data_IF_144652499421
#
_entry.id   IF_144652499421
#
_cell.length_a   1.000
_cell.length_b   1.000
_cell.length_c   1.000
_cell.angle_alpha   90.00
_cell.angle_beta   90.00
_cell.angle_gamma   90.00
#
_symmetry.space_group_name_H-M   'P 1'
#
loop_
_entity.id
_entity.type
_entity.pdbx_description
1 polymer ?
#
# COMPACT_ATOMS: atom_id res chain seq x y z
N UNK A 1 14.91 13.08 23.93
CA UNK A 1 14.26 14.07 23.93
C UNK A 1 15.06 15.36 22.85
N UNK A 2 13.93 15.73 22.02
CA UNK A 2 14.21 17.16 20.70
C UNK A 2 13.24 18.27 21.14
N UNK A 3 13.39 19.25 21.65
CA UNK A 3 12.60 19.88 21.63
C UNK A 3 11.89 20.67 20.57
N UNK A 4 10.66 20.84 19.86
CA UNK A 4 9.88 21.68 18.74
C UNK A 4 10.76 22.59 18.11
N UNK A 5 11.31 23.27 19.11
CA UNK A 5 11.62 25.00 18.96
C UNK A 5 13.29 24.41 18.46
N UNK A 6 13.96 23.62 18.64
CA UNK A 6 15.47 23.40 18.13
C UNK A 6 15.36 22.41 16.76
N UNK A 7 14.31 21.89 16.03
CA UNK A 7 14.32 21.71 14.85
C UNK A 7 14.15 22.80 14.08
N UNK A 8 15.24 22.69 13.21
CA UNK A 8 15.37 23.17 11.56
C UNK A 8 15.81 22.21 10.62
N UNK A 9 15.19 21.21 10.81
CA UNK A 9 15.76 20.38 9.70
C UNK A 9 14.46 18.79 9.35
N UNK A 10 14.29 18.55 8.39
CA UNK A 10 13.44 16.89 8.28
C UNK A 10 14.23 16.14 9.31
N UNK A 11 15.50 15.94 8.98
CA UNK A 11 15.96 15.28 9.65
C UNK A 11 16.16 15.13 11.29
N UNK A 12 15.82 16.02 11.71
CA UNK A 12 15.51 16.52 13.19
C UNK A 12 14.35 16.00 13.71
N UNK A 13 13.22 15.39 12.92
CA UNK A 13 12.11 15.30 13.70
C UNK A 13 12.03 13.89 13.63
N UNK A 14 11.52 13.30 14.99
CA UNK A 14 11.59 11.70 15.69
C UNK A 14 10.16 11.71 14.66
N UNK A 15 10.65 10.39 14.83
CA UNK A 15 9.46 9.07 13.67
C UNK A 15 8.79 8.34 14.70
N UNK A 16 7.83 8.48 15.00
CA UNK A 16 6.90 7.58 15.55
C UNK A 16 6.85 6.23 15.23
N UNK A 17 6.89 5.09 16.55
CA UNK A 17 6.95 3.70 15.86
C UNK A 17 5.79 3.61 15.63
N UNK A 18 5.54 2.84 14.69
CA UNK A 18 4.36 2.26 14.22
C UNK A 18 3.37 1.68 15.12
N UNK A 19 4.38 0.77 15.90
CA UNK A 19 3.39 -0.27 16.99
C UNK A 19 2.25 0.75 17.82
N UNK A 20 2.71 1.85 18.03
CA UNK A 20 2.13 2.85 19.18
C UNK A 20 0.27 2.76 18.31
N UNK A 21 0.02 2.89 17.46
CA UNK A 21 -1.40 2.59 16.86
C UNK A 21 -1.78 1.30 17.68
N UNK A 22 -1.49 0.82 17.91
CA UNK A 22 -2.41 -0.50 19.07
C UNK A 22 -2.15 -0.50 20.15
N UNK A 23 -1.45 0.56 20.57
CA UNK A 23 -1.00 0.74 22.11
C UNK A 23 -1.88 1.61 22.63
N UNK A 24 -2.25 3.01 21.62
CA UNK A 24 -2.87 3.96 21.97
C UNK A 24 -3.60 4.50 20.91
N UNK A 25 -4.10 5.46 21.61
CA UNK A 25 -4.97 6.95 20.22
C UNK A 25 -4.28 7.69 19.53
N UNK A 26 -3.59 7.36 18.82
CA UNK A 26 -2.65 8.19 18.10
C UNK A 26 -3.16 9.55 17.11
N UNK A 27 -3.52 10.53 18.02
CA UNK A 27 -4.03 11.85 17.47
C UNK A 27 -3.72 12.91 17.90
N UNK A 28 -3.75 13.97 16.66
CA UNK A 28 -3.26 15.30 17.09
C UNK A 28 -4.34 16.24 17.08
N UNK A 29 -5.58 16.00 16.62
CA UNK A 29 -7.21 17.00 16.60
C UNK A 29 -7.94 16.63 18.21
N UNK A 30 -8.83 17.41 17.87
CA UNK A 30 -10.07 17.28 19.41
C UNK A 30 -11.46 17.20 18.67
N UNK A 31 -11.11 17.40 17.07
CA UNK A 31 -12.43 16.92 16.40
C UNK A 31 -13.26 15.77 16.40
N UNK A 32 -14.02 15.31 16.56
CA UNK A 32 -15.24 13.84 16.69
C UNK A 32 -14.42 13.25 15.75
N UNK A 33 -14.25 11.59 16.16
CA UNK A 33 -13.50 11.01 15.09
C UNK A 33 -14.75 10.33 13.69
N UNK A 34 -14.65 10.24 13.02
CA UNK A 34 -15.29 9.86 12.04
C UNK A 34 -15.53 8.56 11.52
N UNK A 35 -14.18 8.29 11.59
CA UNK A 35 -14.14 6.53 11.17
C UNK A 35 -12.63 5.93 12.08
N UNK A 36 -13.00 4.79 12.19
CA UNK A 36 -11.60 4.11 13.03
C UNK A 36 -11.55 2.88 11.89
N UNK A 37 -10.19 2.92 11.57
CA UNK A 37 -9.16 1.74 10.22
C UNK A 37 -8.90 0.52 10.81
N UNK A 38 -9.02 -0.13 11.11
CA UNK A 38 -7.95 -1.05 11.74
C UNK A 38 -7.46 -2.22 10.61
N UNK A 39 -5.72 -2.73 11.10
CA UNK A 39 -5.07 -3.72 10.36
C UNK A 39 -5.80 -5.01 10.18
N UNK A 40 -5.67 -5.47 9.31
CA UNK A 40 -5.84 -7.28 9.24
C UNK A 40 -5.59 -8.38 10.37
N UNK A 41 -4.17 -8.43 10.76
CA UNK A 41 -4.05 -8.75 12.43
C UNK A 41 -3.83 -10.08 12.11
N UNK A 42 -3.04 -10.87 12.80
CA UNK A 42 -3.22 -12.26 12.92
C UNK A 42 -4.05 -12.64 14.52
N UNK A 43 -4.60 -13.65 14.08
CA UNK A 43 -5.13 -14.18 15.53
C UNK A 43 -4.34 -14.04 16.54
N UNK A 44 -4.79 -13.74 17.49
CA UNK A 44 -4.12 -13.45 18.92
C UNK A 44 -2.55 -11.97 18.79
N UNK A 45 -2.69 -11.30 18.40
CA UNK A 45 -2.24 -10.20 18.25
C UNK A 45 -3.39 -8.75 18.54
N UNK A 46 -2.82 -7.91 19.23
CA UNK A 46 -3.69 -6.60 18.93
C UNK A 46 -3.13 -6.05 17.70
N UNK A 47 -4.46 -5.09 17.25
CA UNK A 47 -4.81 -4.73 15.63
C UNK A 47 -4.18 -3.46 15.89
N UNK A 48 -3.23 -2.39 14.78
CA UNK A 48 -3.53 -1.28 14.72
C UNK A 48 -4.76 -0.43 14.65
N UNK A 49 -5.32 0.44 15.17
CA UNK A 49 -5.84 1.45 14.66
C UNK A 49 -5.50 2.75 14.55
N UNK A 50 -6.29 3.25 13.58
CA UNK A 50 -5.75 4.75 13.08
C UNK A 50 -7.34 5.39 13.24
N UNK A 51 -7.49 6.34 14.33
CA UNK A 51 -8.74 7.01 14.35
C UNK A 51 -8.39 8.20 13.60
N UNK A 52 -9.64 8.61 12.54
CA UNK A 52 -9.69 9.69 11.72
C UNK A 52 -10.57 10.40 11.56
N UNK A 53 -10.48 11.77 11.94
CA UNK A 53 -11.66 12.79 12.20
C UNK A 53 -11.70 13.65 10.97
N UNK A 54 -11.02 13.36 10.04
CA UNK A 54 -11.18 14.28 8.91
C UNK A 54 -11.78 13.05 7.29
N UNK A 55 -12.61 12.42 7.20
CA UNK A 55 -12.69 11.17 5.99
C UNK A 55 -12.55 11.91 4.34
N UNK A 56 -12.89 13.35 4.77
CA UNK A 56 -12.71 14.13 3.34
C UNK A 56 -11.26 14.47 2.99
N UNK A 57 -10.31 14.52 4.10
CA UNK A 57 -9.35 14.30 3.54
C UNK A 57 -8.68 13.08 3.04
N UNK A 58 -8.94 12.33 3.80
CA UNK A 58 -8.23 10.69 3.53
C UNK A 58 -8.78 10.56 1.53
N UNK A 59 -9.82 10.88 1.47
CA UNK A 59 -10.66 10.82 0.08
C UNK A 59 -9.85 11.76 -1.14
N UNK A 60 -9.56 12.79 -0.78
CA UNK A 60 -8.27 13.89 -1.18
C UNK A 60 -7.34 13.41 -1.43
N UNK A 61 -6.96 12.72 -0.16
CA UNK A 61 -5.45 11.52 -0.70
C UNK A 61 -5.49 10.70 -1.72
N UNK A 62 -6.13 10.39 -1.09
CA UNK A 62 -5.69 8.74 -2.54
C UNK A 62 -6.65 9.28 -4.04
N UNK A 63 -7.36 9.98 -3.65
CA UNK A 63 -7.89 10.17 -5.12
C UNK A 63 -7.24 11.41 -5.78
N UNK A 64 -6.33 11.76 -5.33
CA UNK A 64 -5.26 13.03 -5.87
C UNK A 64 -4.46 12.13 -6.13
N UNK A 65 -3.87 11.30 -5.31
CA UNK A 65 -2.97 10.20 -5.48
C UNK A 65 -2.72 9.50 -6.34
N UNK A 66 -4.02 8.82 -6.65
CA UNK A 66 -3.91 7.96 -7.80
C UNK A 66 -4.20 8.77 -9.51
N UNK A 67 -5.00 10.48 -9.30
CA UNK A 67 -4.78 10.79 -10.75
C UNK A 67 -3.29 11.33 -10.68
N UNK A 68 -2.92 11.58 -10.17
CA UNK A 68 -1.32 11.67 -10.08
C UNK A 68 -0.59 11.15 -11.20
N UNK A 69 -0.74 9.54 -10.45
CA UNK A 69 -0.04 8.55 -11.44
C UNK A 69 -0.77 7.68 -12.52
N UNK A 70 -1.58 7.84 -12.49
CA UNK A 70 -2.34 6.84 -13.86
C UNK A 70 -3.90 7.84 -14.20
N UNK A 71 -4.12 8.96 -14.05
CA UNK A 71 -4.83 9.54 -13.93
C UNK A 71 -6.34 10.08 -13.26
N UNK A 72 -7.17 10.25 -13.97
CA UNK A 72 -8.68 10.50 -13.33
C UNK A 72 -9.20 9.51 -13.03
N UNK A 73 -9.76 8.96 -12.08
CA UNK A 73 -10.53 7.18 -11.30
C UNK A 73 -11.67 7.16 -12.20
N UNK A 74 -12.58 8.34 -12.89
CA UNK A 74 -13.50 8.28 -13.75
C UNK A 74 -13.11 7.35 -15.08
N UNK A 75 -11.87 7.22 -15.46
CA UNK A 75 -12.13 7.37 -16.82
C UNK A 75 -11.65 5.70 -16.82
N UNK A 76 -11.70 5.12 -15.69
CA UNK A 76 -11.40 3.69 -15.28
C UNK A 76 -12.69 2.69 -14.67
N UNK A 77 -12.86 1.41 -15.39
CA UNK A 77 -13.29 0.49 -14.97
C UNK A 77 -12.84 -0.03 -13.72
N UNK A 78 -13.37 -0.20 -12.30
CA UNK A 78 -12.67 -0.33 -11.12
C UNK A 78 -13.05 -1.91 -10.48
N UNK A 79 -12.04 -2.38 -11.09
CA UNK A 79 -12.60 -4.25 -10.67
C UNK A 79 -11.76 -4.50 -9.38
N UNK A 80 -12.72 -4.83 -8.16
CA UNK A 80 -11.44 -5.20 -6.82
C UNK A 80 -11.77 -6.97 -6.65
N UNK A 81 -10.58 -7.40 -6.66
CA UNK A 81 -10.68 -8.80 -6.60
C UNK A 81 -10.31 -8.98 -4.63
N UNK A 82 -10.80 -8.61 -3.52
CA UNK A 82 -10.60 -8.35 -2.36
C UNK A 82 -11.69 -9.21 -1.56
N UNK A 83 -11.78 -10.68 -1.50
CA UNK A 83 -12.62 -11.60 -0.47
C UNK A 83 -12.81 -11.60 0.74
N UNK A 84 -11.11 -11.61 1.58
CA UNK A 84 -11.02 -11.64 2.59
C UNK A 84 -11.51 -10.55 3.52
N UNK A 85 -11.62 -8.72 2.71
CA UNK A 85 -11.49 -7.85 3.17
C UNK A 85 -13.09 -7.01 3.59
N UNK A 86 -14.21 -7.24 2.52
CA UNK A 86 -15.15 -7.21 2.76
C UNK A 86 -15.86 -7.81 3.94
N UNK A 87 -15.95 -8.88 4.51
CA UNK A 87 -16.13 -9.23 5.65
C UNK A 87 -15.48 -8.36 7.07
N UNK A 88 -14.79 -7.67 6.83
CA UNK A 88 -13.97 -6.77 8.12
C UNK A 88 -14.56 -5.46 8.07
N UNK A 89 -15.24 -5.01 8.57
CA UNK A 89 -15.33 -3.44 9.54
C UNK A 89 -14.34 -2.88 9.36
N UNK A 90 -13.64 -1.89 9.20
CA UNK A 90 -12.91 -1.17 9.72
C UNK A 90 -11.78 -0.71 8.15
N UNK A 91 -12.09 -1.73 7.63
CA UNK A 91 -10.32 -1.82 6.30
C UNK A 91 -10.27 -0.56 5.69
N UNK A 92 -9.33 0.32 5.70
CA UNK A 92 -8.90 1.98 4.80
C UNK A 92 -9.26 0.93 3.55
N UNK A 93 -8.35 0.33 2.97
CA UNK A 93 -8.36 -0.38 1.71
C UNK A 93 -9.49 -0.72 1.17
N UNK A 94 -10.28 -1.27 1.62
CA UNK A 94 -11.81 -1.23 1.25
C UNK A 94 -12.88 -0.25 1.22
N UNK A 95 -12.69 0.66 1.82
CA UNK A 95 -13.22 2.27 2.03
C UNK A 95 -12.53 3.00 1.22
N UNK A 96 -11.67 2.86 0.73
CA UNK A 96 -10.74 3.90 -0.56
C UNK A 96 -11.08 3.18 -2.00
N UNK A 97 -11.38 1.57 -2.14
CA UNK A 97 -11.73 0.83 -3.48
C UNK A 97 -13.35 1.15 -3.66
N UNK A 98 -13.97 1.12 -2.82
CA UNK A 98 -15.43 1.61 -2.47
C UNK A 98 -15.93 2.82 -2.80
N UNK A 99 -14.97 3.50 -2.59
CA UNK A 99 -14.89 4.60 -2.80
C UNK A 99 -14.80 5.23 -4.47
N UNK A 100 -13.38 4.92 -4.85
CA UNK A 100 -12.86 4.32 -6.36
C UNK A 100 -14.15 3.75 -7.30
N UNK A 101 -14.73 3.14 -7.19
CA UNK A 101 -15.81 2.47 -7.55
C UNK A 101 -17.26 3.56 -7.73
N UNK A 102 -17.82 4.13 -6.67
CA UNK A 102 -18.59 5.07 -6.66
C UNK A 102 -18.04 6.53 -7.76
N UNK A 103 -16.52 6.68 -7.75
CA UNK A 103 -16.08 7.68 -8.64
C UNK A 103 -15.75 7.13 -10.44
N UNK A 104 -16.13 5.73 -10.56
CA UNK A 104 -16.04 5.57 -11.49
C UNK A 104 -17.45 5.69 -12.70
N UNK A 105 -17.34 5.79 -14.32
CA UNK A 105 -18.73 6.32 -14.78
C UNK A 105 -18.82 4.63 -15.51
N UNK A 106 -18.17 3.77 -15.34
CA UNK A 106 -18.20 2.59 -15.96
C UNK A 106 -19.01 1.52 -14.69
N UNK A 107 -20.51 1.07 -15.14
CA UNK A 107 -21.12 0.50 -15.00
C UNK A 107 -20.82 -1.59 -14.04
N UNK A 108 -19.78 -1.33 -14.89
CA UNK A 108 -19.03 -2.51 -14.33
C UNK A 108 -18.50 -2.79 -13.10
N UNK A 109 -17.82 -1.38 -13.07
CA UNK A 109 -16.81 -1.64 -11.61
C UNK A 109 -17.97 -1.86 -10.11
N UNK A 110 -16.59 -2.64 -9.80
CA UNK A 110 -17.48 -3.11 -8.39
C UNK A 110 -16.33 -4.07 -7.53
N UNK A 111 -17.12 -5.14 -6.87
CA UNK A 111 -16.20 -5.67 -5.87
C UNK A 111 -16.93 -7.01 -6.66
N UNK A 112 -15.40 -8.49 -7.05
CA UNK A 112 -15.49 -9.94 -7.27
C UNK A 112 -15.59 -11.08 -6.39
N UNK A 113 -15.84 -11.11 -5.00
CA UNK A 113 -16.33 -11.85 -4.30
C UNK A 113 -16.44 -13.04 -3.99
N UNK A 114 -15.32 -13.62 -4.54
CA UNK A 114 -15.63 -15.57 -5.31
C UNK A 114 -16.26 -15.54 -6.33
N UNK A 115 -16.49 -14.32 -7.30
CA UNK A 115 -17.05 -14.94 -8.64
C UNK A 115 -15.79 -14.49 -9.87
N UNK A 116 -14.76 -15.27 -9.90
CA UNK A 116 -13.78 -15.67 -10.76
C UNK A 116 -14.23 -15.69 -12.15
N UNK A 117 -15.38 -16.27 -11.96
CA UNK A 117 -15.97 -16.48 -13.56
C UNK A 117 -16.43 -15.16 -14.24
N UNK A 118 -16.94 -14.48 -13.45
CA UNK A 118 -17.99 -13.64 -13.85
C UNK A 118 -17.15 -12.20 -14.25
N UNK A 119 -15.81 -11.99 -12.89
CA UNK A 119 -14.78 -11.44 -13.42
C UNK A 119 -13.98 -11.39 -14.55
N UNK A 120 -13.40 -12.80 -14.66
CA UNK A 120 -12.85 -13.29 -15.94
C UNK A 120 -13.83 -12.54 -17.59
N UNK A 121 -14.65 -12.73 -17.23
CA UNK A 121 -15.60 -12.45 -18.39
C UNK A 121 -15.75 -10.90 -18.50
N UNK A 122 -16.25 -10.05 -17.55
CA UNK A 122 -15.99 -8.47 -17.40
C UNK A 122 -14.80 -7.97 -17.83
N UNK A 123 -13.85 -8.88 -17.35
CA UNK A 123 -12.56 -8.39 -17.53
C UNK A 123 -12.09 -8.48 -19.21
N UNK A 124 -12.71 -9.53 -19.62
CA UNK A 124 -12.10 -9.81 -21.29
C UNK A 124 -13.26 -8.88 -21.82
N UNK A 125 -14.48 -8.64 -21.77
CA UNK A 125 -14.98 -7.55 -22.32
C UNK A 125 -15.03 -6.29 -22.45
N UNK A 126 -14.18 -5.90 -21.15
CA UNK A 126 -13.79 -4.32 -20.70
C UNK A 126 -12.96 -4.09 -21.67
N UNK A 127 -11.89 -4.97 -21.86
CA UNK A 127 -10.78 -5.09 -22.40
C UNK A 127 -10.71 -5.15 -23.90
N UNK A 128 -11.51 -6.07 -24.87
CA UNK A 128 -11.64 -5.83 -25.80
C UNK A 128 -12.65 -5.06 -26.21
N UNK A 129 -13.36 -4.07 -25.96
CA UNK A 129 -13.58 -3.01 -26.20
C UNK A 129 -12.83 -1.50 -25.81
N UNK A 130 -11.43 -2.14 -25.21
CA UNK A 130 -10.59 -0.74 -25.40
C UNK A 130 -11.17 0.34 -23.93
N UNK A 131 -11.38 -0.01 -23.26
CA UNK A 131 -11.74 0.45 -21.86
C UNK A 131 -10.72 0.19 -21.11
N UNK A 132 -10.20 1.29 -20.06
CA UNK A 132 -9.35 1.42 -19.49
C UNK A 132 -9.48 0.39 -18.28
N UNK A 133 -9.34 -0.53 -17.85
CA UNK A 133 -9.28 -1.03 -16.58
C UNK A 133 -8.43 -1.01 -15.55
N UNK A 134 -8.41 -0.91 -14.30
CA UNK A 134 -7.80 -1.12 -13.04
C UNK A 134 -8.92 -2.29 -12.61
N UNK A 135 -7.85 -3.37 -12.09
CA UNK A 135 -8.04 -5.12 -12.01
C UNK A 135 -7.17 -4.95 -10.29
N UNK A 136 -7.62 -4.60 -8.76
CA UNK A 136 -7.10 -4.54 -7.73
C UNK A 136 -7.18 -5.61 -7.63
N UNK A 137 -6.23 -6.24 -6.59
CA UNK A 137 -6.63 -7.55 -6.09
C UNK A 137 -5.46 -8.26 -4.98
N UNK A 138 -5.57 -8.81 -3.95
CA UNK A 138 -4.46 -9.55 -3.34
C UNK A 138 -3.97 -10.18 -3.61
N UNK A 139 -2.72 -10.69 -3.49
CA UNK A 139 -1.62 -11.75 -3.98
C UNK A 139 -2.49 -12.95 -4.45
N UNK A 140 -2.67 -13.56 -3.45
CA UNK A 140 -3.32 -15.11 -3.44
C UNK A 140 -4.70 -15.00 -4.52
N UNK A 141 -5.46 -14.29 -4.65
CA UNK A 141 -6.61 -14.03 -5.62
C UNK A 141 -6.12 -14.07 -6.71
N UNK A 142 -5.51 -12.84 -7.09
CA UNK A 142 -4.88 -12.93 -8.61
C UNK A 142 -4.43 -13.62 -8.93
N UNK A 143 -3.77 -14.79 -8.11
CA UNK A 143 -3.02 -16.02 -8.36
C UNK A 143 -4.37 -17.20 -8.79
N UNK A 144 -5.12 -17.48 -8.21
CA UNK A 144 -6.49 -18.46 -7.98
C UNK A 144 -6.86 -17.74 -9.36
N UNK A 145 -7.42 -16.65 -9.94
CA UNK A 145 -7.78 -16.07 -10.76
C UNK A 145 -6.73 -16.67 -12.59
N UNK A 146 -5.61 -16.56 -12.49
CA UNK A 146 -4.69 -17.02 -13.66
C UNK A 146 -4.40 -18.39 -13.52
N UNK A 147 -4.67 -19.20 -12.50
CA UNK A 147 -4.53 -20.43 -12.49
C UNK A 147 -6.01 -21.01 -13.06
N UNK A 148 -7.07 -20.97 -12.96
CA UNK A 148 -8.26 -20.50 -13.32
C UNK A 148 -8.52 -20.54 -14.92
N UNK A 149 -8.15 -19.26 -15.21
CA UNK A 149 -8.46 -18.33 -16.46
C UNK A 149 -6.94 -18.01 -17.18
N UNK A 150 -6.80 -17.89 -18.36
CA UNK A 150 -5.48 -17.15 -19.02
C UNK A 150 -6.12 -15.88 -19.65
N UNK A 151 -5.54 -14.47 -19.86
CA UNK A 151 -5.84 -13.42 -20.70
C UNK A 151 -4.64 -13.20 -21.38
N UNK A 152 -5.22 -12.07 -22.58
CA UNK A 152 -4.79 -11.34 -23.86
C UNK A 152 -5.00 -9.95 -23.20
N UNK A 153 -4.78 -9.22 -22.26
CA UNK A 153 -5.12 -7.98 -21.58
C UNK A 153 -4.04 -6.99 -22.16
N UNK A 154 -4.66 -6.09 -22.94
CA UNK A 154 -4.10 -4.60 -23.62
C UNK A 154 -4.41 -3.00 -22.56
N UNK A 155 -5.32 -3.25 -22.10
CA UNK A 155 -5.95 -1.69 -21.58
C UNK A 155 -6.41 -1.94 -19.80
N UNK A 156 -5.77 -3.04 -19.78
CA UNK A 156 -5.99 -3.42 -18.15
C UNK A 156 -4.52 -3.46 -16.94
N UNK A 157 -4.76 -2.23 -16.62
CA UNK A 157 -4.10 -1.99 -15.16
C UNK A 157 -4.10 -3.48 -14.25
N UNK A 158 -2.96 -4.53 -14.04
CA UNK A 158 -3.33 -5.41 -13.23
C UNK A 158 -2.27 -4.86 -11.53
N UNK A 159 -3.14 -4.27 -10.45
CA UNK A 159 -2.87 -4.00 -9.76
C UNK A 159 -2.26 -5.09 -8.27
N UNK A 160 -1.66 -5.68 -8.08
CA UNK A 160 -1.20 -5.96 -6.71
C UNK A 160 -1.05 -5.63 -5.75
N UNK A 161 -2.07 -5.79 -4.60
CA UNK A 161 -2.05 -5.19 -2.95
C UNK A 161 -1.67 -6.22 -2.30
N UNK A 162 -1.11 -6.24 -0.83
CA UNK A 162 -0.51 -7.06 -0.29
C UNK A 162 -1.80 -8.45 0.21
N UNK A 163 -1.33 -9.74 0.44
CA UNK A 163 -2.53 -10.61 1.09
C UNK A 163 -1.90 -11.90 1.14
N UNK A 164 -0.56 -12.30 0.55
CA UNK A 164 -0.33 -13.66 0.83
C UNK A 164 -0.32 -14.20 2.30
N UNK A 165 -0.68 -13.48 3.83
CA UNK A 165 -0.25 -14.05 4.95
C UNK A 165 -1.41 -15.73 5.25
N UNK A 166 -1.07 -16.54 5.09
CA UNK A 166 -1.64 -17.77 5.98
C UNK A 166 -2.60 -18.72 4.84
N UNK A 167 -2.61 -17.94 3.39
CA UNK A 167 -3.55 -18.75 2.53
C UNK A 167 -2.80 -19.59 1.64
N UNK A 168 -1.08 -19.29 0.99
CA UNK A 168 -0.70 -20.23 0.26
C UNK A 168 1.16 -20.07 0.91
N UNK A 169 1.88 -20.54 0.39
CA UNK A 169 3.33 -20.99 0.95
C UNK A 169 3.64 -19.39 -0.42
N UNK A 170 4.58 -18.33 0.99
CA UNK A 170 5.34 -17.56 0.56
C UNK A 170 5.65 -17.13 -0.61
N UNK A 171 5.71 -16.39 -1.62
CA UNK A 171 6.28 -16.22 -2.82
C UNK A 171 6.91 -14.97 -2.88
N UNK A 172 8.50 -14.99 -3.12
CA UNK A 172 8.66 -13.56 -3.25
C UNK A 172 8.45 -12.72 -4.55
N UNK A 173 7.73 -11.61 -4.19
CA UNK A 173 7.61 -10.46 -5.12
C UNK A 173 7.59 -11.00 -7.02
N UNK A 174 9.00 -11.32 -7.06
CA UNK A 174 9.99 -11.43 -8.27
C UNK A 174 8.81 -12.43 -8.86
N UNK A 175 8.65 -13.62 -8.16
CA UNK A 175 7.90 -14.97 -8.62
C UNK A 175 6.66 -14.86 -8.98
N UNK A 176 5.87 -14.40 -7.92
CA UNK A 176 4.26 -14.12 -7.65
C UNK A 176 4.39 -13.36 -9.17
N UNK A 177 4.82 -11.94 -9.31
CA UNK A 177 4.53 -10.91 -10.46
C UNK A 177 5.12 -11.39 -12.00
N UNK A 178 6.21 -12.96 -11.64
CA UNK A 178 6.11 -13.76 -13.08
C UNK A 178 4.90 -14.77 -13.53
N UNK A 179 4.26 -15.28 -12.76
CA UNK A 179 3.29 -15.90 -12.53
C UNK A 179 2.18 -14.83 -12.87
N UNK A 180 2.03 -13.93 -12.46
CA UNK A 180 0.68 -13.25 -12.98
C UNK A 180 1.36 -12.31 -14.09
N UNK A 181 1.96 -12.01 -14.16
CA UNK A 181 2.38 -11.39 -15.58
C UNK A 181 2.22 -12.24 -17.17
N UNK A 182 2.42 -13.56 -17.24
CA UNK A 182 2.03 -14.91 -17.65
C UNK A 182 0.70 -15.28 -18.22
N UNK A 183 -0.07 -15.27 -16.72
CA UNK A 183 -1.30 -15.00 -16.53
C UNK A 183 -2.53 -14.21 -17.38
N UNK A 184 -1.93 -13.14 -16.96
CA UNK A 184 -2.78 -12.01 -17.89
C UNK A 184 -2.63 -11.50 -18.93
N UNK A 185 -1.13 -12.02 -19.47
CA UNK A 185 -0.07 -11.71 -20.42
C UNK A 185 -0.37 -9.74 -20.88
N UNK A 186 0.47 -9.30 -20.11
CA UNK A 186 0.99 -7.95 -19.49
C UNK A 186 2.15 -7.79 -19.36
N UNK A 187 2.58 -6.76 -19.43
CA UNK A 187 4.31 -6.35 -19.62
C UNK A 187 4.35 -6.45 -17.96
N UNK A 188 3.82 -5.50 -16.82
CA UNK A 188 3.83 -4.98 -15.67
C UNK A 188 2.83 -5.42 -14.79
N UNK A 189 3.37 -5.79 -13.72
CA UNK A 189 2.23 -5.95 -12.34
C UNK A 189 2.71 -4.73 -11.54
N UNK A 190 1.96 -4.01 -11.62
CA UNK A 190 1.70 -2.66 -10.75
C UNK A 190 1.57 -2.88 -9.61
N UNK A 191 1.78 -2.55 -8.23
CA UNK A 191 2.01 -2.61 -6.53
C UNK A 191 1.73 -1.44 -6.00
N UNK A 192 0.57 -1.41 -5.18
CA UNK A 192 0.34 -0.82 -4.12
C UNK A 192 0.76 -0.70 -2.99
N UNK A 193 1.54 0.51 -2.10
CA UNK A 193 2.07 0.38 -1.57
C UNK A 193 1.45 1.44 0.05
N UNK A 194 0.75 0.64 0.97
CA UNK A 194 0.08 1.43 1.86
C UNK A 194 -0.19 0.84 3.33
N UNK A 195 -0.63 0.96 4.54
CA UNK A 195 -1.20 0.46 5.15
C UNK A 195 -2.24 1.17 6.27
N UNK A 196 -2.82 0.68 7.20
CA UNK A 196 -4.21 1.43 8.02
C UNK A 196 -3.10 2.63 8.69
N UNK A 197 -2.55 2.62 8.70
CA UNK A 197 -1.90 4.39 9.72
C UNK A 197 -1.28 5.27 8.53
N UNK A 198 -1.46 5.25 7.24
CA UNK A 198 -1.28 6.14 6.70
C UNK A 198 -2.19 6.55 5.95
N UNK A 199 -2.60 7.99 5.27
CA UNK A 199 -3.71 8.14 4.43
C UNK A 199 -3.06 8.51 3.28
N UNK A 200 -2.19 8.06 2.66
CA UNK A 200 -1.45 7.94 1.47
C UNK A 200 -1.12 6.71 0.96
N UNK A 201 -1.17 6.35 -0.46
CA UNK A 201 -0.57 5.32 -0.92
C UNK A 201 0.94 6.17 -1.85
N UNK A 202 1.47 5.13 -2.17
CA UNK A 202 2.50 4.72 -3.08
C UNK A 202 2.72 3.73 -4.12
N UNK A 203 3.10 3.91 -5.19
CA UNK A 203 2.88 3.26 -6.31
C UNK A 203 3.25 2.80 -6.94
N UNK A 204 3.79 1.46 -7.56
CA UNK A 204 4.61 1.21 -8.50
C UNK A 204 4.29 0.29 -9.71
N UNK A 205 4.67 0.92 -11.27
CA UNK A 205 4.30 0.89 -12.23
C UNK A 205 5.19 -0.54 -12.79
N UNK A 206 5.90 -1.44 -11.79
CA UNK A 206 6.62 -2.40 -12.32
C UNK A 206 8.01 -2.09 -11.75
N UNK A 207 8.59 -3.46 -11.73
CA UNK A 207 9.84 -3.68 -10.99
C UNK A 207 10.02 -3.26 -9.74
N UNK A 208 8.87 -3.28 -9.27
CA UNK A 208 8.90 -3.41 -7.68
C UNK A 208 9.19 -1.75 -6.89
N UNK A 209 9.25 -0.69 -8.18
CA UNK A 209 10.21 0.38 -7.40
C UNK A 209 8.77 1.17 -7.31
N UNK A 210 9.06 2.00 -6.00
CA UNK A 210 7.40 2.70 -5.67
C UNK A 210 7.80 3.81 -5.77
N UNK A 211 6.58 5.03 -6.08
CA UNK A 211 6.65 6.42 -6.23
C UNK A 211 5.97 7.16 -5.29
N UNK A 212 5.90 8.14 -4.84
CA UNK A 212 5.15 8.78 -3.91
C UNK A 212 4.85 10.08 -4.46
N UNK A 213 3.16 10.21 -3.70
CA UNK A 213 2.61 11.85 -3.94
C UNK A 213 3.50 12.44 -3.76
N UNK A 214 3.15 13.62 -4.16
CA UNK A 214 3.94 15.12 -3.49
C UNK A 214 4.15 15.86 -1.81
N UNK A 215 2.65 14.88 -1.62
CA UNK A 215 2.42 14.57 -0.29
C UNK A 215 2.99 14.09 1.06
N UNK A 216 3.95 12.74 0.09
CA UNK A 216 4.51 12.00 1.00
C UNK A 216 5.84 12.11 0.46
N UNK A 217 7.04 11.25 1.34
CA UNK A 217 8.07 11.10 1.50
C UNK A 217 8.41 9.95 2.06
N UNK A 218 9.56 9.02 1.41
CA UNK A 218 10.11 7.96 2.36
C UNK A 218 11.70 8.14 2.57
N UNK A 219 11.92 7.87 4.10
CA UNK A 219 13.55 7.79 4.49
C UNK A 219 13.62 6.59 4.84
N UNK A 220 15.07 5.98 4.62
CA UNK A 220 16.01 5.23 5.85
C UNK A 220 16.55 5.48 6.48
N UNK A 221 16.16 4.67 7.73
CA UNK A 221 16.86 5.04 9.02
C UNK A 221 17.92 3.58 9.34
N UNK A 222 18.21 4.11 10.13
CA UNK A 222 19.45 2.67 10.10
C UNK A 222 18.69 1.79 11.43
N UNK A 223 19.19 0.51 11.37
CA UNK A 223 18.66 -0.56 12.51
C UNK A 223 18.96 -0.54 13.87
N UNK A 224 20.16 0.42 14.07
CA UNK A 224 20.61 0.43 15.62
C UNK A 224 20.59 1.60 16.18
N UNK A 225 20.46 2.35 15.38
CA UNK A 225 20.06 4.14 15.58
C UNK A 225 18.75 4.76 14.82
N UNK A 226 17.56 4.89 15.48
CA UNK A 226 16.56 5.34 15.08
C UNK A 226 16.27 6.53 14.79
N UNK A 227 17.52 7.69 15.03
CA UNK A 227 17.17 9.13 14.80
C UNK A 227 18.10 8.91 13.69
N UNK A 228 19.07 8.13 12.96
CA UNK A 228 19.85 8.28 12.03
C UNK A 228 19.40 8.30 10.51
N UNK A 229 19.04 8.84 9.76
CA UNK A 229 18.71 8.72 8.46
C UNK A 229 20.07 8.45 7.41
N UNK A 230 19.54 7.18 7.05
CA UNK A 230 20.55 6.94 6.06
C UNK A 230 20.91 7.04 4.63
N UNK A 231 22.05 7.70 4.04
CA UNK A 231 22.04 8.11 2.72
C UNK A 231 21.51 7.43 1.48
N UNK A 232 20.78 7.72 0.36
CA UNK A 232 20.22 6.76 -0.71
C UNK A 232 21.06 6.22 -1.46
N UNK A 233 21.08 5.00 -1.76
CA UNK A 233 21.32 3.62 -2.08
C UNK A 233 21.26 2.61 -0.92
N UNK A 234 21.21 3.37 0.47
CA UNK A 234 21.32 1.94 1.84
C UNK A 234 20.05 1.88 1.89
N UNK A 235 20.30 0.34 2.30
CA UNK A 235 18.81 0.32 2.98
C UNK A 235 18.93 -0.02 4.06
N UNK A 236 18.01 0.24 4.57
CA UNK A 236 17.28 0.67 6.14
C UNK A 236 16.11 0.90 6.70
N UNK A 237 15.44 0.81 7.47
CA UNK A 237 14.38 0.69 8.03
C UNK A 237 13.06 2.08 7.16
N UNK A 238 11.99 1.75 7.02
CA UNK A 238 11.63 2.46 6.16
C UNK A 238 10.66 3.90 7.44
N UNK A 239 10.92 4.74 7.55
CA UNK A 239 10.53 6.23 7.43
C UNK A 239 9.47 6.28 6.77
N UNK A 240 8.33 6.71 7.03
CA UNK A 240 7.41 7.91 6.04
C UNK A 240 6.75 9.14 6.26
N UNK A 241 7.00 9.84 5.91
CA UNK A 241 6.66 11.21 6.11
C UNK A 241 5.67 11.65 5.51
N UNK A 242 4.09 11.20 5.84
CA UNK A 242 2.75 11.41 4.79
C UNK A 242 1.76 12.60 5.56
N UNK A 243 1.97 13.81 5.22
CA UNK A 243 1.27 15.04 5.18
C UNK A 243 -0.22 14.57 4.91
N UNK A 244 -0.68 13.79 4.55
CA UNK A 244 -2.42 13.59 4.48
C UNK A 244 -2.50 13.10 6.03
N UNK A 245 -1.99 12.52 7.21
CA UNK A 245 -1.89 12.20 8.43
C UNK A 245 -2.00 13.11 9.75
N UNK A 246 -2.55 14.57 8.96
CA UNK A 246 -2.60 16.02 9.54
C UNK A 246 -3.33 16.31 10.96
N UNK A 247 -4.28 15.27 11.26
CA UNK A 247 -5.24 15.08 12.55
C UNK A 247 -4.45 13.78 13.42
N UNK A 248 -3.59 12.62 12.93
CA UNK A 248 -2.75 11.75 13.47
C UNK A 248 -1.23 12.18 13.99
N UNK A 249 -0.77 11.49 13.48
CA UNK A 249 0.59 11.78 13.42
C UNK A 249 1.67 11.53 12.02
N UNK A 250 1.81 12.25 11.13
CA UNK A 250 2.89 12.59 10.24
C UNK A 250 3.96 11.70 9.23
N UNK A 251 4.51 11.28 10.99
CA UNK A 251 6.14 11.11 10.70
C UNK A 251 6.19 9.64 11.10
N UNK A 252 6.12 8.67 10.68
CA UNK A 252 5.95 7.26 10.71
C UNK A 252 7.37 6.25 11.02
N UNK A 253 7.87 5.66 12.10
CA UNK A 253 8.77 5.01 11.79
C UNK A 253 8.31 2.86 11.44
N UNK A 254 8.10 3.17 10.18
CA UNK A 254 7.78 1.65 9.66
C UNK A 254 8.40 0.30 10.67
N UNK A 255 7.37 -0.95 10.03
CA UNK A 255 8.90 -2.10 10.65
C UNK A 255 9.17 -3.18 8.95
N UNK A 256 9.04 -2.20 7.97
CA UNK A 256 9.68 -2.24 6.61
C UNK A 256 10.83 -2.04 6.29
N UNK A 257 11.37 -3.02 5.62
CA UNK A 257 12.83 -3.01 5.13
C UNK A 257 12.71 -2.41 3.94
N UNK A 258 13.22 -1.12 3.44
CA UNK A 258 13.66 -0.70 2.05
C UNK A 258 14.89 -0.06 1.86
N UNK A 259 15.17 0.59 0.90
CA UNK A 259 15.48 0.92 -0.19
C UNK A 259 15.07 2.38 -0.82
N UNK A 260 15.88 3.26 -0.65
CA UNK A 260 15.49 4.77 -1.61
C UNK A 260 16.67 5.02 -2.36
N UNK A 261 16.52 5.57 -4.05
CA UNK A 261 17.60 6.05 -4.58
C UNK A 261 17.34 7.39 -4.84
N UNK A 262 18.32 7.90 -5.44
CA UNK A 262 18.92 9.31 -6.12
C UNK A 262 17.42 10.14 -7.09
N UNK A 263 16.88 8.97 -7.14
CA UNK A 263 15.76 9.80 -7.78
C UNK A 263 14.37 9.71 -7.10
N UNK A 264 14.45 9.42 -5.61
CA UNK A 264 13.38 9.74 -4.84
C UNK A 264 12.27 8.36 -4.78
N UNK A 265 12.30 7.39 -5.80
CA UNK A 265 11.73 6.12 -5.50
C UNK A 265 12.03 5.23 -4.71
N UNK A 266 11.89 4.45 -4.00
CA UNK A 266 12.00 3.04 -3.29
C UNK A 266 11.50 1.85 -3.67
N UNK A 267 11.86 0.82 -3.14
CA UNK A 267 11.81 -0.43 -3.28
C UNK A 267 11.49 -0.90 -1.45
N UNK A 268 10.42 -2.04 -1.25
CA UNK A 268 10.50 -2.70 0.12
C UNK A 268 11.06 -3.80 -0.11
N UNK A 269 12.03 -4.45 0.65
CA UNK A 269 12.56 -5.22 0.60
C UNK A 269 12.00 -6.40 1.85
N UNK A 270 11.80 -6.64 2.53
CA UNK A 270 10.88 -7.07 3.27
C UNK A 270 10.47 -6.40 4.52
N UNK A 271 10.17 -7.38 6.16
CA UNK A 271 9.41 -6.61 7.14
C UNK A 271 11.08 -6.91 8.20
N UNK A 272 11.47 -6.06 9.22
CA UNK A 272 11.79 -6.09 10.04
C UNK A 272 12.02 -7.66 10.80
N UNK A 273 12.92 -8.43 10.63
CA UNK A 273 12.96 -9.72 11.92
C UNK A 273 13.52 -9.41 12.79
N UNK A 274 13.68 -10.17 13.81
CA UNK A 274 14.14 -10.09 15.01
C UNK A 274 16.02 -10.45 14.52
N UNK A 275 15.85 -11.37 13.77
CA UNK A 275 17.44 -11.38 13.45
C UNK A 275 17.74 -9.87 12.54
N UNK A 276 17.42 -9.28 12.07
CA UNK A 276 17.61 -8.00 11.25
C UNK A 276 18.70 -7.16 12.32
N UNK A 277 18.01 -7.06 13.47
CA UNK A 277 18.55 -6.31 14.59
C UNK A 277 19.97 -6.54 14.65
N UNK A 278 20.45 -7.93 14.42
CA UNK A 278 21.58 -8.82 14.41
C UNK A 278 22.66 -8.52 13.78
N UNK A 279 22.01 -9.03 12.24
CA UNK A 279 22.71 -9.29 11.29
C UNK A 279 23.52 -8.78 10.31
N UNK A 280 23.70 -7.12 10.28
CA UNK A 280 24.50 -5.78 10.08
C UNK A 280 26.22 -6.27 10.35
N UNK A 281 26.39 -7.42 11.29
CA UNK A 281 28.11 -7.42 11.33
C UNK A 281 28.89 -9.09 10.98
N UNK A 282 28.02 -9.80 10.00
CA UNK A 282 28.08 -10.87 9.58
C UNK A 282 29.04 -10.98 8.02
N UNK A 283 29.28 -10.00 7.72
CA UNK A 283 29.68 -9.41 6.09
C UNK A 283 30.94 -8.72 6.05
N UNK A 284 31.25 -8.53 7.48
CA UNK A 284 33.25 -8.14 7.18
C UNK A 284 33.95 -8.66 8.15
N UNK A 285 34.86 -9.87 7.33
CA UNK A 285 35.71 -9.94 7.81
C UNK A 285 36.68 -11.37 6.78
#
# INVERSE_FOLDING_TARGET
YVHPSEIRSIDKIPFLPIQFFKTHMVLSSKETIEVEFKSSGTSGQERSTHYVTDLELYKKSFVNGFKHFYGPINDFAILALLPSYLERQGSSLVYMVDHMISLSTHAESGFFLNDIDKLATVLNELDKNGKRVLLLGVSFALLDLVEKHQFNLKNTIIMETGGMKGRRQELIREDLHKILKSGFDVENIHSEYGMTELLSQAYSKGKGRFQTPPWMKVLTRDSEDPFYILPAGSSGGINIIDLANLHSCAFIATQDLGKIYPDGSFEVLGRFDHSDIRGCNLMTL
#
